data_IF_360707530446
#
_entry.id   IF_360707530446
#
_cell.length_a   1.000
_cell.length_b   1.000
_cell.length_c   1.000
_cell.angle_alpha   90.00
_cell.angle_beta   90.00
_cell.angle_gamma   90.00
#
_symmetry.space_group_name_H-M   'P 1'
#
loop_
_entity.id
_entity.type
_entity.pdbx_description
1 polymer ?
#
# COMPACT_ATOMS: atom_id res chain seq x y z
N UNK A 1 -29.48 -17.46 0.62
CA UNK A 1 -28.83 -15.97 0.13
C UNK A 1 -27.26 -15.80 0.05
N UNK A 2 -26.80 -15.89 -1.19
CA UNK A 2 -25.38 -15.57 -1.66
C UNK A 2 -24.30 -14.50 -1.21
N UNK A 3 -23.17 -15.65 -0.76
CA UNK A 3 -21.72 -14.08 -0.03
C UNK A 3 -21.17 -13.94 -0.84
N UNK A 4 -21.55 -13.78 -2.33
CA UNK A 4 -20.40 -14.17 -3.40
C UNK A 4 -20.50 -12.55 -4.06
N UNK A 5 -21.10 -11.83 -3.90
CA UNK A 5 -21.01 -10.25 -4.42
C UNK A 5 -20.05 -8.78 -3.96
N UNK A 6 -18.89 -9.45 -2.78
CA UNK A 6 -18.27 -8.52 -2.45
C UNK A 6 -17.12 -7.75 -3.62
N UNK A 7 -17.17 -6.65 -4.40
CA UNK A 7 -17.08 -6.83 -5.77
C UNK A 7 -15.56 -5.98 -5.29
N UNK A 8 -14.51 -6.45 -5.82
CA UNK A 8 -13.45 -6.08 -5.37
C UNK A 8 -12.60 -4.49 -4.95
N UNK A 9 -13.90 -3.90 -5.58
CA UNK A 9 -14.16 -2.33 -5.30
C UNK A 9 -14.51 -1.98 -3.86
N UNK A 10 -15.20 -3.04 -3.54
CA UNK A 10 -16.11 -2.45 -1.71
C UNK A 10 -14.60 -2.69 -0.58
N UNK A 11 -13.27 -3.65 -0.66
CA UNK A 11 -12.54 -3.59 0.12
C UNK A 11 -11.74 -1.94 0.11
N UNK A 12 -12.07 -0.95 -0.74
CA UNK A 12 -11.42 -0.22 -1.18
C UNK A 12 -12.01 1.13 -0.18
N UNK A 13 -13.44 0.65 -0.04
CA UNK A 13 -14.70 1.46 0.18
C UNK A 13 -14.63 1.56 1.78
N UNK A 14 -14.26 0.46 2.40
CA UNK A 14 -14.27 0.34 3.81
C UNK A 14 -12.82 1.08 4.41
N UNK A 15 -12.12 1.15 4.40
CA UNK A 15 -11.05 2.42 5.04
C UNK A 15 -11.06 3.65 4.37
N UNK A 16 -12.32 4.47 3.89
CA UNK A 16 -11.89 5.60 3.16
C UNK A 16 -13.28 6.20 3.86
N UNK A 17 -14.03 5.49 4.73
CA UNK A 17 -15.28 5.81 5.56
C UNK A 17 -14.72 5.42 7.32
N UNK A 18 -13.52 5.42 7.63
CA UNK A 18 -13.60 5.68 9.01
C UNK A 18 -13.28 7.54 9.17
N UNK A 19 -14.56 7.65 9.46
CA UNK A 19 -14.85 8.91 10.04
C UNK A 19 -13.63 9.47 11.14
N UNK A 20 -12.39 10.35 10.71
CA UNK A 20 -11.56 10.90 11.80
C UNK A 20 -12.35 12.01 11.46
N UNK A 21 -13.74 12.28 12.31
CA UNK A 21 -13.98 13.44 13.07
C UNK A 21 -13.61 13.60 13.87
N UNK A 22 -12.20 14.26 14.48
CA UNK A 22 -12.00 14.67 15.98
C UNK A 22 -11.38 16.55 15.31
N UNK A 23 -12.33 17.11 15.56
CA UNK A 23 -11.70 18.62 15.44
C UNK A 23 -10.94 18.56 17.04
N UNK A 24 -9.19 18.61 16.35
CA UNK A 24 -8.42 19.50 17.26
C UNK A 24 -7.71 20.77 16.76
N UNK A 25 -7.68 21.75 17.75
CA UNK A 25 -7.40 23.42 17.33
C UNK A 25 -5.85 23.25 17.17
N UNK A 26 -5.06 22.75 16.94
CA UNK A 26 -3.94 22.11 16.26
C UNK A 26 -3.37 21.92 15.46
N UNK A 27 -4.11 21.43 13.87
CA UNK A 27 -3.91 21.29 12.72
C UNK A 27 -2.90 22.46 12.13
N UNK A 28 -3.25 23.86 12.12
CA UNK A 28 -2.09 25.05 12.18
C UNK A 28 -1.04 24.93 11.85
N UNK A 29 -0.51 24.49 13.14
CA UNK A 29 0.74 24.30 13.78
C UNK A 29 1.94 22.86 13.39
N UNK A 30 1.26 22.06 12.67
CA UNK A 30 1.71 20.67 12.76
C UNK A 30 2.49 20.71 11.57
N UNK A 31 2.28 21.56 10.09
CA UNK A 31 2.95 21.62 8.91
C UNK A 31 4.35 22.67 9.16
N UNK A 32 3.91 23.42 10.10
CA UNK A 32 4.60 24.84 10.17
C UNK A 32 5.90 24.21 11.19
N UNK A 33 5.49 23.18 12.10
CA UNK A 33 6.51 22.50 12.70
C UNK A 33 6.87 21.38 12.18
N UNK A 34 6.63 21.11 10.89
CA UNK A 34 7.51 19.72 9.74
C UNK A 34 8.48 20.80 9.26
N UNK A 35 8.06 21.88 8.24
CA UNK A 35 8.31 23.03 7.72
C UNK A 35 9.94 23.48 8.19
N UNK A 36 9.87 24.06 9.76
CA UNK A 36 11.03 24.16 10.70
C UNK A 36 11.54 23.45 10.96
N UNK A 37 11.78 22.11 11.46
CA UNK A 37 11.90 21.33 12.01
C UNK A 37 13.52 20.43 10.99
N UNK A 38 14.49 20.59 11.49
CA UNK A 38 15.70 19.91 11.10
C UNK A 38 15.75 18.50 10.86
N UNK A 39 15.16 17.79 9.90
CA UNK A 39 14.93 16.37 9.98
C UNK A 39 16.23 15.67 9.68
N UNK A 40 16.90 14.71 10.40
CA UNK A 40 17.91 14.25 9.91
C UNK A 40 16.87 12.33 9.88
N UNK A 41 17.65 11.63 8.53
CA UNK A 41 16.70 10.54 8.07
C UNK A 41 17.99 9.84 7.98
N UNK A 42 18.44 9.31 8.74
CA UNK A 42 19.50 8.05 8.39
C UNK A 42 19.74 6.92 6.87
N UNK A 43 20.48 6.90 6.17
CA UNK A 43 20.53 6.04 4.81
C UNK A 43 19.78 4.60 4.90
N UNK A 44 20.21 4.19 6.32
CA UNK A 44 19.56 2.82 6.39
C UNK A 44 17.83 3.00 6.79
N UNK A 45 17.30 3.79 7.14
CA UNK A 45 16.23 4.16 7.87
C UNK A 45 15.49 4.28 6.11
N UNK A 46 14.01 3.36 6.30
CA UNK A 46 12.87 3.93 4.76
C UNK A 46 12.11 4.69 5.73
N UNK A 47 12.02 5.99 4.71
CA UNK A 47 10.67 7.03 4.82
C UNK A 47 9.68 6.33 5.51
N UNK A 48 9.32 5.61 5.38
CA UNK A 48 7.57 5.22 5.91
C UNK A 48 7.78 5.00 7.67
N UNK A 49 9.36 4.41 7.36
CA UNK A 49 9.04 4.28 9.35
C UNK A 49 9.68 5.21 10.01
N UNK A 50 10.27 6.23 9.89
CA UNK A 50 10.91 7.23 9.93
C UNK A 50 9.14 7.96 10.07
N UNK A 51 8.22 7.98 8.98
CA UNK A 51 6.54 8.42 9.60
C UNK A 51 6.13 7.73 10.70
N UNK A 52 6.31 6.16 10.49
CA UNK A 52 5.69 5.83 11.57
C UNK A 52 6.25 6.20 13.12
N UNK A 53 7.30 6.56 13.01
CA UNK A 53 8.52 6.72 14.94
C UNK A 53 7.40 7.89 15.11
N UNK A 54 7.23 9.01 14.03
CA UNK A 54 7.00 10.58 14.09
C UNK A 54 5.08 10.68 14.32
N UNK A 55 4.39 9.82 14.30
CA UNK A 55 2.77 9.34 13.81
C UNK A 55 2.23 9.91 15.00
N UNK A 56 2.96 9.98 16.31
CA UNK A 56 2.74 10.62 17.60
C UNK A 56 2.51 12.24 17.57
N UNK A 57 3.75 12.78 16.94
CA UNK A 57 3.83 14.00 16.45
C UNK A 57 3.08 14.73 15.28
N UNK A 58 3.06 13.67 14.86
CA UNK A 58 2.65 14.49 12.92
C UNK A 58 1.49 13.39 13.13
N UNK A 59 0.38 13.38 13.85
CA UNK A 59 -0.59 12.41 13.28
C UNK A 59 -1.42 13.10 12.05
N UNK A 60 -1.65 14.04 11.28
CA UNK A 60 -2.60 14.07 10.00
C UNK A 60 -1.13 13.88 8.85
N UNK A 61 0.12 14.24 8.30
CA UNK A 61 0.86 14.37 7.72
C UNK A 61 1.61 12.85 7.68
N UNK A 62 1.95 12.03 8.95
CA UNK A 62 2.10 10.77 8.82
C UNK A 62 0.91 9.88 8.14
N UNK A 63 -0.26 10.49 8.39
CA UNK A 63 -1.06 9.72 7.31
C UNK A 63 -1.26 9.81 6.30
N UNK A 64 -1.16 11.03 5.91
CA UNK A 64 -1.13 11.73 3.96
C UNK A 64 0.07 10.78 3.64
N UNK A 65 1.54 11.24 4.18
CA UNK A 65 2.77 10.64 3.89
C UNK A 65 2.99 9.03 3.59
N UNK A 66 2.30 8.42 4.65
CA UNK A 66 2.21 6.80 3.99
C UNK A 66 1.05 6.31 2.94
N UNK A 67 0.16 7.60 2.27
CA UNK A 67 -0.66 7.25 1.79
C UNK A 67 -0.10 7.49 0.26
N UNK A 68 1.06 8.99 0.38
CA UNK A 68 1.60 9.36 -1.00
C UNK A 68 3.10 8.31 -1.25
N UNK A 69 3.74 8.19 -0.22
CA UNK A 69 4.92 7.44 -0.19
C UNK A 69 4.73 6.01 -0.62
N UNK A 70 3.70 5.57 0.27
CA UNK A 70 3.14 3.90 -0.37
C UNK A 70 2.94 3.67 -1.29
N UNK A 71 2.60 4.75 -2.22
CA UNK A 71 2.76 4.08 -3.61
C UNK A 71 3.91 3.83 -4.25
N UNK A 72 4.24 2.39 -5.26
CA UNK A 72 5.35 2.09 -5.86
C UNK A 72 5.40 3.14 -7.11
N UNK A 73 6.64 4.04 -7.17
CA UNK A 73 6.74 4.57 -8.25
C UNK A 73 6.40 4.18 -9.53
N UNK A 74 6.75 2.84 -9.44
CA UNK A 74 6.25 2.06 -11.27
C UNK A 74 5.72 0.74 -10.88
N UNK A 75 4.72 0.16 -12.05
CA UNK A 75 4.00 -1.32 -12.14
C UNK A 75 4.99 -2.26 -12.37
N UNK A 76 6.42 -2.23 -12.09
CA UNK A 76 7.54 -3.22 -12.34
C UNK A 76 6.84 -4.27 -11.12
N UNK A 77 6.33 -4.32 -9.87
CA UNK A 77 5.76 -5.31 -8.68
C UNK A 77 4.84 -5.95 -9.28
N UNK A 78 3.66 -5.20 -9.69
CA UNK A 78 2.36 -5.90 -10.08
C UNK A 78 3.10 -7.05 -11.72
N UNK A 79 4.19 -6.42 -12.39
CA UNK A 79 4.23 -6.79 -13.36
C UNK A 79 5.13 -7.94 -13.29
N UNK A 80 6.23 -7.80 -12.03
CA UNK A 80 6.32 -9.22 -11.54
C UNK A 80 5.44 -9.90 -11.10
N UNK A 81 4.59 -9.62 -10.10
CA UNK A 81 3.16 -10.80 -9.92
C UNK A 81 2.65 -11.45 -11.12
N UNK A 82 2.42 -10.76 -11.76
CA UNK A 82 2.01 -11.39 -13.06
C UNK A 82 2.77 -12.01 -13.85
N UNK A 83 3.89 -11.68 -14.37
CA UNK A 83 5.04 -12.78 -14.73
C UNK A 83 4.99 -14.38 -14.22
N UNK A 84 5.29 -13.97 -12.90
CA UNK A 84 5.92 -15.31 -12.10
C UNK A 84 4.02 -16.04 -12.11
N UNK A 85 3.04 -15.48 -11.61
CA UNK A 85 1.89 -15.95 -11.72
C UNK A 85 1.47 -16.83 -13.45
N UNK A 86 1.72 -16.07 -14.48
CA UNK A 86 1.85 -16.46 -16.20
C UNK A 86 3.23 -17.77 -16.31
N UNK A 87 4.34 -17.67 -15.84
CA UNK A 87 5.21 -18.90 -15.45
C UNK A 87 4.30 -20.14 -14.80
N UNK A 88 3.76 -20.03 -13.40
CA UNK A 88 3.43 -20.98 -12.95
C UNK A 88 1.76 -21.55 -13.65
N UNK A 89 1.03 -20.78 -14.60
CA UNK A 89 -0.02 -21.31 -15.22
C UNK A 89 0.09 -21.99 -16.35
N UNK A 90 1.33 -21.73 -17.07
CA UNK A 90 2.08 -22.10 -18.13
C UNK A 90 2.56 -23.57 -17.82
N UNK A 91 3.94 -23.42 -17.04
CA UNK A 91 4.38 -24.81 -17.10
C UNK A 91 2.73 -25.96 -16.21
N UNK A 92 1.57 -25.69 -15.99
CA UNK A 92 0.73 -26.72 -15.43
C UNK A 92 0.09 -27.05 -16.93
N UNK A 93 0.03 -26.09 -17.93
CA UNK A 93 -0.53 -26.42 -18.82
C UNK A 93 0.17 -26.98 -19.81
N UNK A 94 1.34 -26.94 -20.02
CA UNK A 94 2.73 -28.03 -20.43
C UNK A 94 2.51 -29.13 -20.21
N UNK A 95 2.00 -29.53 -18.41
CA UNK A 95 2.07 -30.62 -17.94
C UNK A 95 1.03 -31.79 -18.17
N UNK A 96 -0.60 -31.05 -18.21
CA UNK A 96 -1.23 -31.49 -19.35
C UNK A 96 -1.27 -31.53 -20.39
N UNK A 97 -0.61 -30.72 -21.25
CA UNK A 97 -0.76 -31.45 -22.73
C UNK A 97 0.19 -32.51 -22.60
N UNK A 98 1.37 -32.69 -21.75
CA UNK A 98 2.49 -33.70 -22.04
C UNK A 98 1.87 -35.06 -21.57
N UNK A 99 1.08 -34.86 -20.75
CA UNK A 99 0.62 -36.31 -20.15
C UNK A 99 -0.96 -36.78 -20.94
N UNK A 100 -1.41 -36.15 -21.55
CA UNK A 100 -2.76 -36.38 -22.59
C UNK A 100 -1.85 -37.15 -24.14
N UNK A 101 -0.18 -36.71 -24.58
CA UNK A 101 0.38 -37.19 -25.42
C UNK A 101 1.33 -38.36 -25.35
N UNK A 102 1.08 -38.95 -24.22
CA UNK A 102 1.37 -40.25 -23.48
C UNK A 102 0.58 -41.38 -23.56
N UNK A 103 -0.27 -41.57 -24.06
CA UNK A 103 -0.96 -42.45 -24.00
C UNK A 103 -1.77 -42.98 -25.34
#
# INVERSE_FOLDING_TARGET
MRKDDYSQEDIILGCALASHDDSSEDDEDEIERYAKAKLVISNEESVLQWWKKRSINYPTLSVLARSLLGIPASSCTSERIFSATGRILEQRRQNIICNEINE
#
